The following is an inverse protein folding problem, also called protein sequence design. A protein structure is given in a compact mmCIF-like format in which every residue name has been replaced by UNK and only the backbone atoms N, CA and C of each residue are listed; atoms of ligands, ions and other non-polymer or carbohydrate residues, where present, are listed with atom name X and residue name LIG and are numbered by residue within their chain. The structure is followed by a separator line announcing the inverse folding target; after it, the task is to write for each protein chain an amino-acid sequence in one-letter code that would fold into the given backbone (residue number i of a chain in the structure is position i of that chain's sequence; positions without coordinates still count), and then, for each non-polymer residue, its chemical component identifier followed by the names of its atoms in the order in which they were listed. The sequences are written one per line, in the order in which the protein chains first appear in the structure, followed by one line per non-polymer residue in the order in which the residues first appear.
data_IF_742132185480
#
_entry.id   IF_742132185480
#
_cell.length_a   1.000
_cell.length_b   1.000
_cell.length_c   1.000
_cell.angle_alpha   90.00
_cell.angle_beta   90.00
_cell.angle_gamma   90.00
#
_symmetry.space_group_name_H-M   'P 1'
#
loop_
_entity.id
_entity.type
_entity.pdbx_description
1 polymer ?
#
# COMPACT_ATOMS: atom_id res chain seq x y z
N UNK A 1 1.10 -10.47 20.82
CA UNK A 1 0.10 -10.34 19.77
C UNK A 1 -0.89 -11.66 19.53
N UNK A 2 -2.22 -12.05 19.60
CA UNK A 2 -2.55 -13.51 19.11
C UNK A 2 -3.56 -13.43 17.82
N UNK A 3 -2.64 -14.04 17.01
CA UNK A 3 -3.79 -14.05 15.79
C UNK A 3 -5.61 -14.81 16.04
N UNK A 4 -6.86 -14.34 15.76
CA UNK A 4 -7.57 -14.64 15.51
C UNK A 4 -8.44 -14.89 15.07
N UNK A 5 -8.13 -14.83 13.62
CA UNK A 5 -8.72 -15.80 12.73
C UNK A 5 -7.66 -15.34 11.24
N UNK A 6 -8.50 -16.04 10.02
CA UNK A 6 -7.59 -15.63 8.99
C UNK A 6 -8.68 -15.95 7.61
N UNK A 7 -7.93 -15.55 6.66
CA UNK A 7 -9.01 -16.02 5.18
C UNK A 7 -8.05 -15.85 3.93
N UNK A 8 -8.15 -16.60 3.07
CA UNK A 8 -7.94 -16.47 1.85
C UNK A 8 -6.63 -17.98 1.08
N UNK A 9 -5.90 -17.47 0.41
CA UNK A 9 -5.37 -19.02 0.20
C UNK A 9 -3.90 -18.58 -0.14
N UNK A 10 -3.36 -19.74 0.83
CA UNK A 10 -1.43 -19.66 0.89
C UNK A 10 -1.09 -19.01 -0.95
N UNK A 11 -1.74 -19.21 -1.89
CA UNK A 11 -0.93 -19.51 -3.57
C UNK A 11 -1.40 -18.62 -4.16
N UNK A 12 -1.92 -17.37 -3.13
CA UNK A 12 -2.38 -16.04 -3.56
C UNK A 12 -2.56 -15.08 -2.65
N UNK A 13 -3.30 -14.79 -1.97
CA UNK A 13 -3.18 -13.81 -0.48
C UNK A 13 -3.59 -14.53 0.74
N UNK A 14 -3.00 -14.07 2.18
CA UNK A 14 -3.83 -14.77 3.43
C UNK A 14 -4.06 -13.19 4.14
N UNK A 15 -5.02 -13.50 4.71
CA UNK A 15 -5.75 -11.81 5.11
C UNK A 15 -5.71 -12.50 7.36
N UNK A 16 -4.76 -11.97 7.78
CA UNK A 16 -4.76 -12.26 8.94
C UNK A 16 -5.84 -10.95 10.07
N UNK A 17 -5.99 -11.60 11.28
CA UNK A 17 -6.83 -10.53 11.76
C UNK A 17 -6.30 -11.08 13.27
N UNK A 18 -5.88 -10.37 13.71
CA UNK A 18 -4.99 -10.34 15.57
C UNK A 18 -5.44 -9.22 16.49
N UNK A 19 -5.47 -9.84 17.71
CA UNK A 19 -5.25 -8.43 18.65
C UNK A 19 -4.26 -8.46 19.19
N UNK A 20 -3.52 -7.54 19.31
CA UNK A 20 -2.25 -6.84 20.11
C UNK A 20 -2.58 -7.09 21.49
N UNK A 21 -1.35 -6.94 22.22
CA UNK A 21 -1.50 -6.74 23.61
C UNK A 21 -2.14 -5.59 24.21
N UNK A 22 -2.47 -4.56 24.06
CA UNK A 22 -3.79 -3.40 23.76
C UNK A 22 -4.84 -3.98 24.20
N UNK A 23 -5.23 -5.35 23.60
CA UNK A 23 -6.37 -5.75 23.16
C UNK A 23 -7.30 -4.83 22.19
N UNK A 24 -6.23 -4.22 21.31
CA UNK A 24 -6.97 -3.60 20.26
C UNK A 24 -7.00 -4.26 18.94
N UNK A 25 -7.86 -4.78 18.06
CA UNK A 25 -8.03 -5.69 16.61
C UNK A 25 -7.14 -5.00 15.70
N UNK A 26 -5.95 -5.36 14.69
CA UNK A 26 -5.24 -5.25 13.24
C UNK A 26 -5.47 -6.72 12.84
N UNK A 27 -5.05 -6.15 11.07
CA UNK A 27 -4.64 -6.87 10.05
C UNK A 27 -4.20 -6.60 9.49
N UNK A 28 -3.03 -7.35 9.09
CA UNK A 28 -2.40 -7.89 7.97
C UNK A 28 -2.14 -8.52 6.75
N UNK A 29 -1.58 -8.94 6.20
CA UNK A 29 -1.84 -9.65 4.63
C UNK A 29 -0.26 -10.44 4.40
N UNK A 30 -0.11 -11.29 3.61
CA UNK A 30 0.61 -12.21 2.89
C UNK A 30 0.10 -12.43 1.85
N UNK A 31 0.80 -11.98 0.68
CA UNK A 31 0.60 -12.16 -0.90
C UNK A 31 1.98 -12.48 -1.35
N UNK A 32 1.67 -13.44 -2.31
CA UNK A 32 2.34 -14.09 -3.65
C UNK A 32 1.89 -13.30 -4.94
N UNK A 33 2.46 -13.47 -6.35
CA UNK A 33 2.22 -13.11 -7.30
C UNK A 33 2.35 -14.09 -8.33
N UNK A 34 1.06 -14.89 -8.41
CA UNK A 34 1.02 -16.04 -9.60
C UNK A 34 1.28 -15.28 -11.21
N UNK A 35 2.03 -16.15 -11.26
CA UNK A 35 2.05 -17.86 -11.47
C UNK A 35 3.79 -17.55 -10.48
N UNK A 36 4.04 -16.51 -10.06
CA UNK A 36 5.47 -16.70 -9.75
C UNK A 36 5.56 -17.37 -8.14
N UNK A 37 6.36 -18.28 -7.24
CA UNK A 37 6.73 -18.51 -6.47
C UNK A 37 6.99 -17.74 -5.31
N UNK A 38 6.72 -18.20 -4.24
CA UNK A 38 7.20 -17.61 -3.12
C UNK A 38 8.53 -16.66 -2.59
N UNK A 39 9.42 -17.85 -3.36
CA UNK A 39 10.75 -17.81 -3.46
C UNK A 39 11.45 -16.27 -4.68
N UNK A 40 10.22 -15.99 -5.70
CA UNK A 40 10.85 -14.91 -6.86
C UNK A 40 10.25 -14.34 -5.59
N UNK A 41 8.79 -14.08 -5.49
CA UNK A 41 8.36 -13.05 -4.60
C UNK A 41 7.36 -13.18 -3.34
N UNK A 42 7.71 -12.55 -2.26
CA UNK A 42 7.08 -12.52 -1.47
C UNK A 42 6.82 -10.88 -1.04
N UNK A 43 5.02 -10.75 -0.54
CA UNK A 43 5.10 -9.74 -0.06
C UNK A 43 4.26 -9.84 1.02
N UNK A 44 4.69 -9.18 1.77
CA UNK A 44 3.86 -8.77 3.21
C UNK A 44 3.49 -6.98 3.56
N UNK A 45 2.10 -6.85 3.93
CA UNK A 45 1.62 -5.61 3.96
C UNK A 45 1.10 -5.56 5.12
N UNK A 46 1.58 -4.72 6.06
CA UNK A 46 1.38 -4.61 7.45
C UNK A 46 0.39 -3.22 7.77
N UNK A 47 -0.31 -3.27 8.97
CA UNK A 47 -1.05 -1.88 10.14
C UNK A 47 0.10 -1.22 10.51
N UNK A 48 -0.30 0.52 10.32
CA UNK A 48 0.89 0.88 10.77
C UNK A 48 -0.16 1.73 12.05
N UNK A 49 -1.51 1.85 12.21
CA UNK A 49 -2.35 2.94 13.06
C UNK A 49 -3.21 1.75 12.81
N UNK A 50 -4.06 2.01 14.34
CA UNK A 50 -5.38 1.40 14.67
C UNK A 50 -6.12 2.44 13.74
N UNK A 51 -7.14 1.86 12.48
CA UNK A 51 -7.71 2.60 11.64
C UNK A 51 -7.49 3.88 10.88
N UNK A 52 -7.77 5.15 10.44
CA UNK A 52 -6.78 5.82 9.82
C UNK A 52 -7.29 7.00 9.79
N UNK A 53 -6.84 7.75 10.11
CA UNK A 53 -7.74 9.38 10.45
C UNK A 53 -7.59 10.06 9.19
N UNK A 54 -6.88 9.46 8.04
CA UNK A 54 -7.09 10.62 6.86
C UNK A 54 -8.61 10.32 6.03
N UNK A 55 -9.35 9.15 6.15
CA UNK A 55 -10.67 9.12 5.95
C UNK A 55 -10.91 9.19 4.22
N UNK A 56 -9.41 8.63 3.30
CA UNK A 56 -10.12 8.87 2.20
C UNK A 56 -11.05 8.01 1.46
N UNK A 57 -11.73 8.83 0.68
CA UNK A 57 -12.92 8.15 -0.06
C UNK A 57 -13.07 6.89 -0.72
N UNK A 58 -11.86 6.42 -0.73
CA UNK A 58 -12.18 4.55 -1.33
C UNK A 58 -11.25 3.95 -0.56
N UNK A 59 -11.07 4.63 0.78
CA UNK A 59 -10.44 3.31 1.94
C UNK A 59 -11.46 2.71 2.52
N UNK A 60 -11.81 1.43 3.50
CA UNK A 60 -12.46 1.18 4.25
C UNK A 60 -11.37 1.71 5.65
N UNK A 61 -10.35 1.47 5.87
CA UNK A 61 -9.24 1.70 6.76
C UNK A 61 -9.44 2.87 7.33
N UNK A 62 -10.07 4.07 6.85
CA UNK A 62 -10.12 5.36 7.32
C UNK A 62 -11.41 5.41 7.79
N UNK A 63 -11.46 5.14 9.38
CA UNK A 63 -12.12 5.47 9.87
C UNK A 63 -11.65 5.06 11.58
N UNK A 64 -12.72 5.40 12.77
CA UNK A 64 -12.22 4.64 14.14
C UNK A 64 -11.16 4.73 14.13
N UNK A 65 -10.13 5.79 14.35
CA UNK A 65 -8.68 6.05 14.32
C UNK A 65 -8.89 5.77 15.96
N UNK A 66 -8.05 5.20 16.43
CA UNK A 66 -7.02 4.81 18.28
C UNK A 66 -5.54 5.31 18.42
N UNK A 67 -5.02 5.83 17.70
CA UNK A 67 -4.04 6.03 17.94
C UNK A 67 -3.10 4.87 16.76
N UNK A 68 -1.10 5.10 17.32
CA UNK A 68 -0.90 4.59 16.54
C UNK A 68 -0.16 2.49 17.04
N UNK A 69 -0.08 1.94 16.44
CA UNK A 69 0.52 1.09 16.42
C UNK A 69 2.17 1.09 16.75
N UNK A 70 2.58 0.22 18.14
CA UNK A 70 3.50 0.08 18.57
C UNK A 70 4.61 -0.18 17.79
N UNK A 71 6.04 0.00 17.64
CA UNK A 71 7.02 -1.11 17.06
C UNK A 71 6.90 -2.20 17.23
N UNK A 72 6.88 -2.68 18.42
CA UNK A 72 6.62 -3.94 18.61
C UNK A 72 5.36 -4.61 17.61
N UNK A 73 4.26 -4.44 18.19
CA UNK A 73 3.41 -4.74 17.16
C UNK A 73 3.18 -5.03 15.44
N UNK A 74 3.87 -4.17 15.45
CA UNK A 74 4.26 -3.62 13.87
C UNK A 74 5.43 -4.85 13.71
N UNK A 75 6.46 -4.90 14.33
CA UNK A 75 6.83 -6.51 13.94
C UNK A 75 6.17 -7.87 14.26
N UNK A 76 5.54 -7.57 15.36
CA UNK A 76 5.02 -9.24 15.67
C UNK A 76 4.03 -9.33 14.17
N UNK A 77 3.57 -8.57 13.45
CA UNK A 77 2.74 -8.79 11.98
C UNK A 77 3.89 -9.29 11.09
N UNK A 78 4.86 -8.80 11.40
CA UNK A 78 6.43 -9.38 10.45
C UNK A 78 6.75 -10.58 10.56
N UNK A 79 6.82 -10.49 11.72
CA UNK A 79 7.42 -11.71 12.63
C UNK A 79 6.74 -12.62 12.32
N UNK A 80 5.36 -13.15 12.54
CA UNK A 80 4.27 -14.06 12.46
C UNK A 80 4.31 -14.74 11.34
N UNK A 81 4.60 -13.65 10.17
CA UNK A 81 4.31 -14.01 8.65
C UNK A 81 5.44 -14.96 8.34
N UNK A 82 6.64 -14.61 8.38
CA UNK A 82 7.88 -15.25 8.15
C UNK A 82 7.70 -16.09 9.06
N UNK A 83 7.84 -16.22 10.48
CA UNK A 83 8.25 -17.75 10.87
C UNK A 83 6.59 -19.05 10.93
N UNK A 84 6.11 -18.43 9.97
CA UNK A 84 4.65 -19.75 9.75
C UNK A 84 5.52 -20.12 8.80
N UNK A 85 6.25 -19.29 7.60
CA UNK A 85 6.68 -20.03 6.91
C UNK A 85 8.63 -20.39 6.70
N UNK A 86 9.26 -19.86 7.52
CA UNK A 86 10.47 -19.70 7.86
C UNK A 86 10.81 -19.66 8.76
N UNK A 87 10.81 -20.55 9.78
CA UNK A 87 11.12 -20.61 11.21
C UNK A 87 12.32 -20.21 11.59
N UNK A 88 13.43 -20.43 10.74
CA UNK A 88 14.95 -19.59 10.98
C UNK A 88 15.03 -18.65 10.49
N UNK A 89 14.19 -17.73 10.63
CA UNK A 89 14.32 -15.99 9.67
C UNK A 89 14.89 -16.06 8.61
N UNK A 90 15.43 -17.27 8.24
CA UNK A 90 15.98 -17.13 6.97
C UNK A 90 15.38 -17.22 5.65
N UNK A 91 14.54 -16.36 4.87
CA UNK A 91 13.93 -16.26 4.02
C UNK A 91 14.76 -16.10 2.37
N UNK A 92 14.70 -17.33 1.63
CA UNK A 92 15.34 -17.44 0.46
C UNK A 92 14.64 -16.12 -0.80
N UNK A 93 13.78 -15.70 -0.31
CA UNK A 93 12.83 -14.75 -1.77
C UNK A 93 13.90 -13.99 -1.51
N UNK A 94 14.21 -13.51 -3.19
CA UNK A 94 14.57 -13.02 -4.37
C UNK A 94 13.75 -11.59 -4.34
N UNK A 95 12.98 -11.21 -4.21
CA UNK A 95 12.16 -10.18 -4.17
C UNK A 95 10.88 -10.26 -2.55
N UNK A 96 11.80 -9.69 -1.69
CA UNK A 96 10.47 -9.53 -0.02
C UNK A 96 10.29 -8.62 0.00
N UNK A 97 9.24 -7.94 -0.28
CA UNK A 97 8.48 -6.52 0.37
C UNK A 97 7.97 -6.73 1.38
N UNK A 98 8.23 -5.91 2.40
CA UNK A 98 7.50 -5.33 3.22
C UNK A 98 6.95 -3.96 3.11
N UNK A 99 5.93 -3.93 3.34
CA UNK A 99 4.74 -3.03 2.95
C UNK A 99 3.59 -1.88 3.79
N UNK A 100 3.95 -1.14 4.07
CA UNK A 100 3.38 -0.47 5.39
C UNK A 100 2.49 0.05 4.71
N UNK A 101 1.34 -0.41 4.17
CA UNK A 101 0.01 0.04 3.56
C UNK A 101 -1.28 -0.12 4.10
N UNK A 102 -1.49 -1.35 4.77
CA UNK A 102 -2.82 -1.78 5.29
C UNK A 102 -3.37 -1.12 5.83
N UNK A 103 -3.10 -0.91 7.14
CA UNK A 103 -4.18 -0.16 8.04
C UNK A 103 -3.37 0.98 8.57
N UNK A 104 -3.86 2.43 8.34
CA UNK A 104 -2.75 3.61 8.67
C UNK A 104 -2.18 4.06 7.29
N UNK A 105 -1.58 5.91 8.02
CA UNK A 105 -0.92 6.50 7.12
C UNK A 105 0.21 6.00 7.74
N UNK A 106 1.72 5.74 7.35
CA UNK A 106 2.91 5.32 7.81
C UNK A 106 3.17 6.74 8.50
N UNK A 107 3.44 7.52 7.86
CA UNK A 107 3.95 8.94 8.22
C UNK A 107 3.53 9.71 9.45
N UNK A 108 2.45 9.25 9.81
CA UNK A 108 1.55 9.92 11.30
C UNK A 108 2.36 8.58 12.39
N UNK A 109 3.27 8.06 12.11
CA UNK A 109 3.86 6.70 13.28
C UNK A 109 5.37 6.88 13.03
N UNK A 110 5.90 7.62 13.79
CA UNK A 110 7.66 7.15 13.83
C UNK A 110 8.21 5.54 14.19
N UNK A 111 7.27 4.90 15.08
CA UNK A 111 7.27 3.41 14.87
C UNK A 111 8.38 2.94 13.82
N UNK A 112 7.45 3.57 12.60
CA UNK A 112 8.00 2.71 11.34
C UNK A 112 9.37 2.93 10.96
N UNK A 113 9.79 3.79 11.66
CA UNK A 113 11.28 4.31 10.97
C UNK A 113 11.88 3.11 11.75
N UNK A 114 11.13 2.85 13.42
CA UNK A 114 11.79 2.31 13.84
C UNK A 114 12.02 0.58 13.52
N UNK A 115 11.22 0.37 12.96
CA UNK A 115 11.18 -1.29 12.08
C UNK A 115 11.52 -1.26 11.10
N UNK A 116 12.01 -0.21 10.76
CA UNK A 116 12.89 -0.25 9.38
C UNK A 116 14.35 -0.31 9.50
N UNK A 117 15.26 0.00 10.48
CA UNK A 117 15.57 -0.14 11.49
C UNK A 117 16.19 -0.97 11.77
N UNK A 118 15.13 -2.04 12.31
CA UNK A 118 15.36 -3.77 12.98
C UNK A 118 15.43 -4.66 12.24
N UNK A 119 14.80 -4.17 10.41
CA UNK A 119 14.44 -5.57 9.94
C UNK A 119 15.98 -5.89 9.51
N UNK A 120 16.88 -5.07 8.60
CA UNK A 120 18.00 -5.83 8.20
C UNK A 120 19.25 -6.56 9.26
N UNK A 121 18.43 -6.31 10.36
CA UNK A 121 18.76 -6.92 11.93
C UNK A 121 18.94 -7.95 12.33
N UNK A 122 17.65 -8.31 12.06
CA UNK A 122 16.50 -9.33 12.59
C UNK A 122 16.15 -10.29 11.83
N UNK A 123 16.41 -10.55 10.38
CA UNK A 123 15.93 -11.25 9.57
C UNK A 123 16.93 -11.19 8.18
N UNK A 124 17.40 -12.36 7.70
CA UNK A 124 18.26 -12.97 6.76
C UNK A 124 17.75 -12.95 5.69
N UNK A 125 17.37 -11.81 5.07
CA UNK A 125 16.71 -11.51 3.61
C UNK A 125 17.98 -10.71 2.46
N UNK A 126 17.86 -11.62 1.51
CA UNK A 126 18.79 -10.89 0.08
C UNK A 126 18.19 -10.30 -0.32
N UNK A 127 16.97 -10.11 -0.58
CA UNK A 127 16.02 -9.86 -1.20
C UNK A 127 14.84 -8.91 -0.32
N UNK A 128 15.20 -8.54 0.88
CA UNK A 128 14.87 -7.65 1.54
C UNK A 128 14.20 -6.00 0.86
N UNK A 129 12.70 -5.54 1.17
CA UNK A 129 12.33 -4.06 -0.09
C UNK A 129 11.44 -3.64 0.87
N UNK A 130 11.85 -2.87 1.87
CA UNK A 130 10.69 -1.72 2.11
C UNK A 130 10.03 -0.92 1.06
N UNK A 131 8.77 -0.95 1.88
CA UNK A 131 7.78 -0.03 0.74
C UNK A 131 6.89 0.83 1.46
N UNK A 132 7.34 1.99 1.31
CA UNK A 132 6.47 2.81 2.26
C UNK A 132 5.63 3.78 0.86
N UNK A 133 4.25 3.55 1.26
CA UNK A 133 2.73 4.27 0.78
C UNK A 133 2.19 5.22 1.64
N UNK A 134 2.68 6.40 1.14
CA UNK A 134 1.78 7.76 1.78
C UNK A 134 1.07 8.54 0.72
N UNK A 135 0.45 9.40 1.73
CA UNK A 135 -0.09 10.74 1.42
C UNK A 135 0.63 12.26 0.82
N UNK A 136 1.91 12.01 1.85
CA UNK A 136 2.72 13.07 2.36
C UNK A 136 1.54 13.94 3.30
N UNK A 137 1.72 13.60 4.62
CA UNK A 137 0.44 14.44 5.25
C UNK A 137 1.87 15.60 5.70
N UNK A 138 1.11 16.90 5.32
CA UNK A 138 1.76 17.62 6.52
C UNK A 138 1.98 17.50 8.34
N UNK A 139 3.07 18.13 8.52
CA UNK A 139 3.49 18.10 9.72
C UNK A 139 4.22 16.82 10.00
N UNK A 140 5.15 16.19 9.56
CA UNK A 140 5.48 14.91 9.31
C UNK A 140 6.89 14.91 8.81
N UNK A 141 8.27 16.07 9.09
CA UNK A 141 8.97 16.39 8.65
C UNK A 141 9.63 15.42 9.40
N UNK A 142 9.75 14.99 10.55
CA UNK A 142 10.79 14.22 11.16
C UNK A 142 10.56 12.72 10.29
N UNK A 143 9.38 12.85 9.77
CA UNK A 143 8.96 10.78 9.59
C UNK A 143 10.02 10.86 8.40
N UNK A 144 10.01 11.92 7.48
CA UNK A 144 10.82 12.37 5.67
C UNK A 144 11.84 12.08 5.91
N UNK A 145 12.12 12.71 6.95
CA UNK A 145 13.69 13.43 7.48
C UNK A 145 14.32 11.75 7.71
N UNK A 146 14.24 11.18 8.80
CA UNK A 146 14.33 9.60 8.87
C UNK A 146 14.08 8.69 8.06
N UNK A 147 13.56 8.91 7.67
CA UNK A 147 12.92 8.14 6.34
C UNK A 147 14.27 8.33 4.69
N UNK A 148 14.36 9.19 4.86
CA UNK A 148 15.44 9.36 4.02
C UNK A 148 16.56 8.91 4.57
N UNK A 149 17.46 9.59 5.59
CA UNK A 149 18.47 8.58 6.42
C UNK A 149 18.40 7.47 6.42
N UNK A 150 17.55 6.02 6.87
CA UNK A 150 17.38 5.13 6.70
C UNK A 150 17.45 4.52 5.59
N UNK A 151 16.97 4.81 4.56
CA UNK A 151 16.85 4.79 3.02
C UNK A 151 18.08 5.06 2.59
N UNK A 152 19.19 5.67 2.87
CA UNK A 152 20.59 6.13 2.17
C UNK A 152 21.73 4.94 3.20
N UNK A 153 21.34 4.50 4.46
CA UNK A 153 22.23 4.10 4.88
C UNK A 153 22.12 2.49 5.25
N UNK A 154 20.99 2.03 5.21
CA UNK A 154 20.41 0.76 5.14
C UNK A 154 20.24 0.19 4.10
N UNK A 155 19.03 0.74 3.00
CA UNK A 155 18.63 -0.54 2.18
C UNK A 155 19.10 0.30 0.98
N UNK A 156 19.67 1.59 0.11
CA UNK A 156 20.08 2.09 -0.82
C UNK A 156 18.99 1.62 -1.89
N UNK A 157 19.52 1.08 -3.30
CA UNK A 157 18.39 1.04 -4.41
C UNK A 157 17.51 -0.45 -3.79
N UNK A 158 17.46 -0.37 -2.84
CA UNK A 158 16.68 -1.79 -2.10
C UNK A 158 15.22 -1.05 -1.38
N UNK A 159 14.58 0.15 -1.82
CA UNK A 159 13.92 0.79 -1.57
C UNK A 159 12.76 1.17 -2.07
N UNK A 160 11.47 0.82 -2.03
CA UNK A 160 10.50 1.84 -3.18
C UNK A 160 9.69 2.85 -1.99
N UNK A 161 9.71 4.19 -2.43
CA UNK A 161 8.67 4.81 -2.03
C UNK A 161 7.44 4.81 -2.75
N UNK A 162 6.50 5.40 -2.64
CA UNK A 162 5.44 5.61 -3.35
C UNK A 162 4.26 6.42 -2.75
N UNK A 163 4.07 7.43 -3.17
CA UNK A 163 3.34 8.41 -2.76
C UNK A 163 1.45 8.59 -3.72
N UNK A 164 0.50 8.57 -3.23
CA UNK A 164 -0.66 8.25 -3.71
C UNK A 164 -1.45 9.50 -3.87
N UNK A 165 -0.94 9.77 -5.30
CA UNK A 165 -1.73 10.86 -5.78
C UNK A 165 -2.97 11.02 -5.96
N UNK A 166 -3.28 10.01 -6.64
CA UNK A 166 -5.19 9.45 -7.22
C UNK A 166 -5.55 10.28 -8.73
N UNK A 167 -5.11 11.68 -8.49
CA UNK A 167 -5.62 12.58 -9.45
C UNK A 167 -4.47 13.86 -9.61
N UNK A 168 -4.96 14.17 -10.86
CA UNK A 168 -4.03 15.13 -11.28
C UNK A 168 -4.86 16.77 -11.01
N UNK A 169 -6.23 16.81 -10.17
CA UNK A 169 -7.08 17.73 -9.84
C UNK A 169 -6.87 18.11 -8.49
N UNK A 170 -6.49 19.24 -8.16
CA UNK A 170 -6.00 19.71 -6.72
C UNK A 170 -7.27 19.47 -5.80
N UNK A 171 -8.66 19.77 -6.30
CA UNK A 171 -9.68 20.08 -5.69
C UNK A 171 -10.64 18.07 -5.47
N UNK A 172 -10.32 17.93 -6.64
CA UNK A 172 -10.94 16.25 -5.83
C UNK A 172 -9.53 15.50 -5.44
N UNK A 173 -8.31 16.21 -5.22
CA UNK A 173 -7.07 14.92 -4.14
C UNK A 173 -7.56 15.73 -3.12
N UNK A 174 -8.17 17.07 -3.12
CA UNK A 174 -8.35 16.88 -1.65
C UNK A 174 -9.80 16.35 -0.79
N UNK A 175 -10.82 16.79 -1.80
CA UNK A 175 -11.92 15.63 -1.82
C UNK A 175 -11.97 14.07 -1.35
N UNK A 176 -10.34 13.77 -2.35
CA UNK A 176 -10.39 12.00 -2.03
C UNK A 176 -9.82 11.79 -0.58
N UNK A 177 -8.78 12.70 -0.41
CA UNK A 177 -7.77 12.70 1.10
C UNK A 177 -8.21 13.69 1.51
N UNK A 178 -9.17 13.55 2.50
CA UNK A 178 -9.64 15.05 3.58
C UNK A 178 -8.61 15.53 4.64
N UNK A 179 -7.34 15.35 4.17
CA UNK A 179 -5.95 15.96 5.23
C UNK A 179 -5.31 16.73 4.44
N UNK A 180 -4.93 17.30 5.74
CA UNK A 180 -4.10 18.47 4.84
C UNK A 180 -2.28 18.03 4.11
N UNK A 181 -1.66 17.90 3.28
CA UNK A 181 -0.61 17.32 2.59
C UNK A 181 -0.22 17.81 1.36
N UNK A 182 1.13 17.61 1.43
CA UNK A 182 1.95 17.71 0.57
C UNK A 182 1.71 18.15 -0.60
N UNK A 183 1.67 19.70 -1.56
CA UNK A 183 1.48 19.77 -2.91
C UNK A 183 2.70 18.82 -4.07
N UNK A 184 2.01 19.06 -5.26
CA UNK A 184 3.24 18.39 -6.19
C UNK A 184 5.07 18.79 -6.15
N UNK A 185 4.76 20.00 -5.70
CA UNK A 185 5.72 20.53 -5.60
C UNK A 185 6.83 20.22 -4.32
N UNK A 186 6.24 20.36 -3.12
CA UNK A 186 6.81 19.50 -2.38
C UNK A 186 7.21 17.94 -2.34
N UNK A 187 6.39 17.24 -2.56
CA UNK A 187 6.54 16.02 -3.50
C UNK A 187 7.62 15.22 -4.11
N UNK A 188 7.63 16.95 -5.19
CA UNK A 188 9.15 16.86 -6.24
C UNK A 188 9.97 16.69 -5.70
N UNK A 189 10.62 17.85 -4.74
CA UNK A 189 11.53 18.67 -4.26
C UNK A 189 12.06 17.29 -2.85
N UNK A 190 10.81 16.60 -2.29
CA UNK A 190 11.39 15.62 -1.49
C UNK A 190 11.98 14.25 -2.52
N UNK A 191 11.18 13.69 -3.45
CA UNK A 191 11.80 13.35 -4.26
C UNK A 191 12.91 12.94 -4.79
N UNK A 192 13.29 14.44 -5.62
CA UNK A 192 14.37 14.79 -6.24
C UNK A 192 15.79 14.53 -4.71
N UNK A 193 15.26 14.79 -3.87
CA UNK A 193 16.16 14.73 -2.82
C UNK A 193 16.51 13.21 -2.26
N UNK A 194 15.03 12.61 -2.29
CA UNK A 194 15.16 11.00 -1.81
C UNK A 194 16.17 10.33 -2.75
N UNK A 195 15.96 10.37 -4.48
CA UNK A 195 16.30 9.59 -5.42
C UNK A 195 18.19 9.76 -5.74
N UNK A 196 18.64 8.83 -5.30
CA UNK A 196 19.59 8.42 -6.21
C UNK A 196 20.04 7.65 -7.58
N UNK A 197 21.44 8.06 -8.06
CA UNK A 197 21.41 7.13 -9.75
C UNK A 197 21.41 5.70 -9.42
N UNK A 198 20.83 4.91 -9.80
CA UNK A 198 20.89 3.75 -9.92
C UNK A 198 19.55 3.30 -8.68
N UNK A 199 19.06 4.19 -7.88
CA UNK A 199 17.47 3.58 -7.51
C UNK A 199 16.56 3.42 -8.05
N UNK A 200 15.61 2.70 -7.15
CA UNK A 200 13.92 1.94 -7.83
C UNK A 200 13.26 4.03 -8.63
N UNK A 201 13.14 4.32 -9.10
CA UNK A 201 12.29 5.12 -9.37
C UNK A 201 10.82 5.46 -8.67
N UNK A 202 10.68 6.88 -7.90
CA UNK A 202 9.71 7.22 -7.03
C UNK A 202 7.97 6.61 -7.66
N UNK A 203 7.40 5.94 -6.95
CA UNK A 203 6.43 5.65 -7.74
C UNK A 203 5.11 6.83 -7.28
N UNK A 204 4.52 7.40 -8.17
CA UNK A 204 3.00 8.25 -8.52
C UNK A 204 2.01 6.86 -8.68
N UNK A 205 1.13 7.15 -7.30
CA UNK A 205 0.06 5.53 -7.48
C UNK A 205 -1.29 6.43 -7.81
N UNK A 206 -1.77 5.99 -8.62
CA UNK A 206 -3.53 6.68 -9.13
C UNK A 206 -3.86 5.27 -9.01
N UNK A 207 -5.10 5.21 -7.84
CA UNK A 207 -6.10 4.59 -7.87
C UNK A 207 -7.13 5.01 -8.84
N UNK A 208 -7.62 4.86 -10.11
CA UNK A 208 -8.42 5.19 -11.35
C UNK A 208 -9.56 5.30 -10.87
N UNK A 209 -10.30 6.53 -10.72
CA UNK A 209 -11.85 6.03 -10.64
C UNK A 209 -12.13 6.37 -11.64
N UNK A 210 -13.21 6.33 -12.54
CA UNK A 210 -14.32 7.02 -13.61
C UNK A 210 -14.69 8.03 -13.45
N UNK A 211 -13.88 9.27 -14.23
CA UNK A 211 -14.36 10.75 -14.01
C UNK A 211 -13.45 11.06 -13.10
N UNK A 212 -12.70 10.91 -12.73
CA UNK A 212 -11.42 10.92 -12.20
C UNK A 212 -10.15 11.29 -12.88
N UNK A 213 -10.16 12.89 -13.05
CA UNK A 213 -8.69 13.35 -13.97
C UNK A 213 -7.04 12.74 -13.97
N UNK A 214 -6.43 12.36 -14.48
CA UNK A 214 -5.01 12.14 -14.48
C UNK A 214 -4.39 12.79 -15.78
N UNK A 215 -4.14 13.66 -16.06
CA UNK A 215 -3.29 14.64 -16.91
C UNK A 215 -2.00 14.24 -17.36
N UNK A 216 -1.71 14.05 -17.72
CA UNK A 216 0.10 13.66 -18.51
C UNK A 216 0.77 15.29 -18.55
N UNK A 217 0.21 16.19 -18.55
CA UNK A 217 0.34 17.63 -19.53
C UNK A 217 1.20 18.28 -17.55
N UNK A 218 -0.35 17.77 -16.72
CA UNK A 218 0.26 18.39 -15.81
C UNK A 218 1.14 17.87 -15.10
N UNK A 219 1.18 15.88 -14.97
CA UNK A 219 2.29 15.62 -14.80
C UNK A 219 3.67 15.80 -14.80
N UNK A 220 4.09 15.67 -15.90
CA UNK A 220 5.42 16.34 -16.57
C UNK A 220 5.52 17.50 -16.22
N UNK A 221 5.12 18.95 -15.96
CA UNK A 221 5.52 20.06 -15.40
C UNK A 221 5.53 19.96 -14.18
N UNK A 222 5.46 19.13 -13.09
CA UNK A 222 6.02 18.67 -11.81
C UNK A 222 7.51 17.77 -11.72
N UNK A 223 7.21 16.47 -12.31
CA UNK A 223 8.09 15.21 -12.10
C UNK A 223 8.48 14.78 -13.13
N UNK A 224 9.90 14.65 -12.74
CA UNK A 224 10.95 14.14 -13.90
C UNK A 224 10.85 12.74 -14.06
N UNK A 225 10.38 12.31 -15.48
CA UNK A 225 10.13 11.06 -15.98
C UNK A 225 11.78 9.75 -15.69
N UNK A 226 12.73 10.38 -15.20
CA UNK A 226 13.82 9.95 -15.01
C UNK A 226 13.85 9.26 -13.47
N UNK A 227 12.96 10.16 -12.66
CA UNK A 227 12.68 9.94 -11.05
C UNK A 227 11.78 9.54 -10.45
N UNK A 228 10.82 9.45 -11.50
CA UNK A 228 9.46 9.26 -10.73
C UNK A 228 8.65 8.10 -12.05
N UNK A 229 7.96 7.53 -11.76
CA UNK A 229 6.75 6.58 -12.46
C UNK A 229 6.11 6.32 -12.23
N UNK A 230 4.89 6.29 -12.94
CA UNK A 230 3.56 5.98 -12.96
C UNK A 230 3.06 5.03 -12.42
N UNK A 231 2.27 4.70 -11.45
CA UNK A 231 1.31 3.24 -11.56
C UNK A 231 -0.20 3.81 -11.42
N UNK A 232 -1.14 2.95 -11.73
CA UNK A 232 -2.29 3.25 -12.21
C UNK A 232 -2.99 1.56 -12.01
N UNK A 233 -3.65 1.83 -11.08
CA UNK A 233 -4.63 0.37 -10.69
C UNK A 233 -5.91 0.85 -10.14
N UNK A 234 -6.91 -0.17 -10.58
CA UNK A 234 -8.16 -0.03 -10.00
C UNK A 234 -8.15 0.78 -8.77
N UNK A 235 -10.02 1.45 -8.70
CA UNK A 235 -10.27 1.89 -7.83
C UNK A 235 -10.98 0.50 -6.96
N UNK A 236 -10.55 -0.31 -5.97
CA UNK A 236 -10.86 -1.85 -5.19
C UNK A 236 -12.28 -1.40 -4.87
N UNK A 237 -13.48 -2.60 -5.70
CA UNK A 237 -14.42 -1.76 -4.65
C UNK A 237 -15.02 -2.18 -3.12
N UNK A 238 -14.53 -1.12 -2.39
CA UNK A 238 -14.73 -1.21 -0.87
C UNK A 238 -15.89 -0.43 -0.54
N UNK A 239 -16.49 -0.78 0.57
CA UNK A 239 -17.63 -0.13 0.80
C UNK A 239 -17.64 1.36 0.44
N UNK A 240 -16.37 2.31 1.21
CA UNK A 240 -16.60 3.58 1.01
C UNK A 240 -16.37 4.08 -0.48
N UNK A 241 -15.78 3.61 -1.37
CA UNK A 241 -15.92 3.63 -2.53
C UNK A 241 -17.11 3.43 -3.08
N UNK A 242 -18.02 2.53 -2.92
CA UNK A 242 -19.23 2.35 -3.38
C UNK A 242 -19.95 3.48 -2.63
N UNK A 243 -20.15 3.78 -1.73
CA UNK A 243 -20.68 4.83 -1.15
C UNK A 243 -20.39 6.08 -1.57
N UNK A 244 -19.26 6.33 -2.23
CA UNK A 244 -18.59 7.70 -2.75
C UNK A 244 -19.35 7.52 -4.02
N UNK A 245 -19.10 6.30 -4.96
CA UNK A 245 -19.66 5.88 -6.15
C UNK A 245 -18.83 6.21 -6.99
N UNK A 246 -17.27 5.41 -6.19
CA UNK A 246 -15.94 5.94 -7.21
C UNK A 246 -16.29 4.09 -7.77
N UNK A 247 -16.25 4.56 -8.93
CA UNK A 247 -15.95 2.78 -9.93
C UNK A 247 -15.02 3.04 -10.62
N UNK A 248 -14.10 2.11 -11.31
CA UNK A 248 -12.84 1.78 -12.10
C UNK A 248 -13.09 1.70 -13.53
N UNK A 249 -13.28 2.13 -14.67
CA UNK A 249 -13.11 1.29 -15.90
C UNK A 249 -12.72 0.94 -16.08
N UNK A 250 -10.85 0.74 -15.76
CA UNK A 250 -9.92 0.00 -15.78
C UNK A 250 -10.19 -1.66 -16.08
N UNK A 251 -10.03 -2.95 -16.90
CA UNK A 251 -10.99 -4.49 -16.90
C UNK A 251 -9.52 -4.87 -17.15
N UNK A 252 -9.98 -6.37 -16.21
CA UNK A 252 -8.53 -7.09 -16.17
C UNK A 252 -8.90 -7.56 -18.30
N UNK A 253 -7.69 -8.07 -18.81
CA UNK A 253 -7.34 -8.32 -19.78
C UNK A 253 -7.59 -7.16 -21.22
N UNK A 254 -7.41 -6.18 -20.71
CA UNK A 254 -7.35 -4.99 -21.61
C UNK A 254 -6.19 -4.30 -21.10
N UNK A 255 -4.96 -4.52 -22.24
CA UNK A 255 -3.66 -4.44 -21.97
C UNK A 255 -3.29 -2.71 -22.63
N UNK A 256 -4.06 -2.05 -23.47
CA UNK A 256 -4.26 -0.44 -24.29
C UNK A 256 -5.21 0.27 -23.45
N UNK A 257 -4.78 0.91 -22.91
CA UNK A 257 -5.76 2.32 -22.30
C UNK A 257 -4.49 3.57 -23.02
N UNK A 258 -5.58 4.64 -23.55
CA UNK A 258 -5.20 5.78 -24.02
C UNK A 258 -4.30 6.36 -22.84
N UNK A 259 -4.31 7.10 -21.87
CA UNK A 259 -3.54 7.10 -20.71
C UNK A 259 -2.53 7.01 -20.13
N UNK A 260 -2.56 5.13 -20.65
CA UNK A 260 -0.74 4.64 -20.32
C UNK A 260 -0.15 4.78 -22.16
N UNK A 261 -0.63 5.01 -23.11
CA UNK A 261 0.62 5.48 -23.91
C UNK A 261 0.72 7.25 -23.84
N UNK A 262 -0.69 7.99 -23.17
CA UNK A 262 -0.29 9.18 -23.51
C UNK A 262 0.97 9.96 -22.65
N UNK A 263 1.02 9.19 -20.95
CA UNK A 263 1.82 9.27 -20.05
C UNK A 263 3.42 8.46 -21.05
N UNK A 264 3.41 7.24 -21.45
CA UNK A 264 4.33 6.53 -22.11
C UNK A 264 4.90 7.43 -23.05
N UNK A 265 4.42 8.50 -23.51
CA UNK A 265 4.52 9.55 -24.67
C UNK A 265 5.31 10.60 -24.00
N UNK A 266 4.76 11.12 -22.81
CA UNK A 266 5.43 11.83 -21.83
C UNK A 266 7.10 11.37 -21.12
N UNK A 267 7.61 10.16 -21.71
CA UNK A 267 9.00 9.76 -20.88
C UNK A 267 8.63 8.93 -19.67
N UNK A 268 7.33 8.55 -19.58
CA UNK A 268 7.18 8.04 -17.88
C UNK A 268 7.20 6.39 -18.17
N UNK A 269 8.06 5.34 -17.56
CA UNK A 269 7.62 4.37 -17.20
C UNK A 269 6.09 4.10 -16.43
N UNK A 270 5.52 3.08 -16.71
CA UNK A 270 4.12 3.54 -16.34
C UNK A 270 3.59 1.27 -16.38
N UNK A 271 3.20 1.61 -14.63
CA UNK A 271 3.07 0.08 -14.62
C UNK A 271 1.52 -0.20 -14.60
N UNK A 272 0.69 -0.67 -14.81
CA UNK A 272 -0.73 -1.05 -15.02
C UNK A 272 -0.94 -2.27 -14.06
N UNK A 273 -1.41 -2.32 -12.80
CA UNK A 273 -1.04 -3.02 -11.92
C UNK A 273 -3.00 -3.56 -11.36
N UNK A 274 -3.12 -4.44 -11.98
CA UNK A 274 -4.98 -4.75 -12.56
C UNK A 274 -4.89 -5.59 -11.01
N UNK A 275 -4.21 -5.81 -10.30
CA UNK A 275 -4.23 -7.20 -9.32
C UNK A 275 -4.71 -8.49 -10.01
N UNK A 276 -5.22 -9.48 -9.13
CA UNK A 276 -6.00 -10.68 -9.47
C UNK A 276 -7.18 -10.35 -9.11
N UNK A 277 -8.31 -10.41 -9.70
CA UNK A 277 -9.81 -10.58 -9.16
C UNK A 277 -10.46 -11.19 -7.34
N UNK A 278 -9.86 -12.34 -7.71
CA UNK A 278 -9.43 -13.08 -6.52
C UNK A 278 -9.50 -12.63 -5.28
N UNK A 279 -8.18 -11.45 -5.43
CA UNK A 279 -7.35 -10.42 -3.98
C UNK A 279 -8.99 -9.12 -3.66
N UNK A 280 -10.06 -9.23 -4.76
CA UNK A 280 -10.56 -8.23 -4.50
C UNK A 280 -11.40 -9.22 -3.52
N UNK A 281 -11.87 -10.58 -3.52
CA UNK A 281 -12.76 -11.46 -2.94
C UNK A 281 -12.33 -11.71 -1.57
N UNK A 282 -10.97 -11.61 -1.86
CA UNK A 282 -10.43 -11.98 -0.37
C UNK A 282 -10.29 -10.97 0.22
N UNK A 283 -10.48 -9.35 -0.11
CA UNK A 283 -9.81 -8.34 0.61
C UNK A 283 -8.63 -8.16 0.62
N UNK A 284 -7.75 -8.71 0.03
CA UNK A 284 -6.20 -8.41 0.04
C UNK A 284 -5.91 -7.37 -0.07
N UNK A 285 -6.62 -6.56 -1.49
CA UNK A 285 -5.76 -5.05 -2.07
C UNK A 285 -6.12 -4.16 -0.93
N UNK A 286 -7.35 -4.08 -1.01
CA UNK A 286 -7.98 -2.74 -0.39
C UNK A 286 -9.44 -2.89 0.65
N UNK A 287 -9.23 -3.37 1.23
CA UNK A 287 -10.38 -3.78 2.35
C UNK A 287 -9.84 -3.87 4.03
N UNK A 288 -10.92 -3.64 4.33
CA UNK A 288 -10.83 -3.89 5.89
C UNK A 288 -11.73 -4.97 6.50
N UNK A 289 -11.02 -6.10 6.89
CA UNK A 289 -11.86 -7.33 7.32
C UNK A 289 -12.23 -6.57 8.78
N UNK A 290 -11.51 -6.11 10.22
CA UNK A 290 -11.82 -5.79 11.24
C UNK A 290 -12.87 -5.43 11.11
N UNK A 291 -13.75 -4.54 10.18
CA UNK A 291 -15.09 -4.05 10.73
C UNK A 291 -16.34 -5.16 10.22
N UNK A 292 -15.92 -6.16 9.23
CA UNK A 292 -16.89 -7.19 8.92
C UNK A 292 -16.50 -7.75 10.24
N UNK A 293 -15.49 -8.54 10.17
CA UNK A 293 -15.14 -9.62 11.97
C UNK A 293 -15.83 -8.70 12.77
N UNK A 294 -15.75 -7.67 13.47
CA UNK A 294 -16.85 -7.30 14.67
C UNK A 294 -18.27 -7.67 13.95
N UNK A 295 -18.65 -7.23 13.21
CA UNK A 295 -20.46 -7.01 13.02
C UNK A 295 -20.58 -8.27 13.12
N UNK A 296 -19.85 -9.29 12.27
CA UNK A 296 -20.71 -10.94 12.15
C UNK A 296 -20.10 -11.69 13.60
N UNK A 297 -19.90 -11.63 14.56
CA UNK A 297 -19.33 -12.06 15.71
C UNK A 297 -18.43 -13.18 15.27
N UNK A 298 -17.58 -12.07 14.95
CA UNK A 298 -16.15 -13.04 14.53
C UNK A 298 -16.26 -14.16 14.21
N UNK A 299 -17.03 -13.88 13.03
CA UNK A 299 -16.79 -15.31 11.69
C UNK A 299 -16.14 -14.26 10.39
N UNK A 300 -15.40 -14.58 9.78
CA UNK A 300 -14.47 -14.30 8.65
C UNK A 300 -15.42 -15.13 7.39
N UNK A 301 -16.19 -13.78 6.43
CA UNK A 301 -16.92 -14.40 5.60
C UNK A 301 -15.53 -15.39 4.35
N UNK A 302 -15.98 -15.84 3.85
CA UNK A 302 -14.77 -16.95 3.16
C UNK A 302 -14.84 -15.85 1.92
N UNK A 303 -15.41 -14.66 1.18
CA UNK A 303 -15.26 -13.27 0.72
C UNK A 303 -15.36 -11.96 1.21
N UNK A 304 -15.03 -11.03 0.48
CA UNK A 304 -15.17 -9.50 0.89
C UNK A 304 -16.48 -9.23 0.20
N UNK A 305 -17.70 -9.25 0.23
CA UNK A 305 -18.73 -9.20 -0.62
C UNK A 305 -18.64 -7.84 -1.32
N UNK A 306 -18.07 -7.40 -1.88
CA UNK A 306 -18.57 -5.95 -2.64
C UNK A 306 -17.76 -6.41 -3.88
N UNK A 307 -18.64 -7.07 -4.57
CA UNK A 307 -17.97 -7.08 -6.08
C UNK A 307 -19.70 -6.98 -6.68
N UNK A 308 -19.86 -5.58 -7.22
CA UNK A 308 -21.20 -5.30 -8.11
C UNK A 308 -21.38 -6.67 -9.40
N UNK A 309 -22.70 -6.93 -9.32
CA UNK A 309 -22.84 -7.80 -10.12
C UNK A 309 -22.23 -7.48 -11.88
N UNK A 310 -22.56 -6.70 -11.96
CA UNK A 310 -22.04 -5.75 -13.29
C UNK A 310 -20.21 -6.75 -13.63
N UNK A 311 -19.94 -7.15 -13.25
CA UNK A 311 -18.16 -7.86 -13.21
C UNK A 311 -17.91 -9.26 -13.90
N UNK A 312 -19.58 -9.84 -13.68
CA UNK A 312 -19.95 -11.27 -14.03
C UNK A 312 -20.07 -11.25 -15.65
N UNK A 313 -20.19 -10.46 -16.33
CA UNK A 313 -20.39 -10.42 -17.38
C UNK A 313 -19.33 -10.07 -18.72
#
# INVERSE_FOLDING_TARGET
MKVLAHTGSPDLATVYIAETSEGKKIEFVESVQPPLPREEKWVLIVSTLYGCPVECKMCDAGANYQGQISRTDIMNQIDYMITQRYPNKIVPAKKFKVQFARMGEPAFNLDVIEVLEDLPQLYQVPGLMPCISTIAPENCDRFFERLLDVKQHLYKNLFQLQFSIHTTDLSLREWLMPVRKWDFNAIRQYGETFYEYGDRKITLNFALAEGIPLDPNELISYFNPEIFLIKITPVNPTYKAMHHKLTSHLKPNVSEYKIVNQLKKEGYEVILSMGELQENQIGSNCGQYITHYQQNNQKLANSYTCIPESFNS
#
